data_IF_784928476196
#
_entry.id   IF_784928476196
#
_cell.length_a   1.000
_cell.length_b   1.000
_cell.length_c   1.000
_cell.angle_alpha   90.00
_cell.angle_beta   90.00
_cell.angle_gamma   90.00
#
_symmetry.space_group_name_H-M   'P 1'
#
loop_
_entity.id
_entity.type
_entity.pdbx_description
1 polymer ?
#
# COMPACT_ATOMS: atom_id res chain seq x y z
N UNK A 1 -17.21 5.90 14.70
CA UNK A 1 -16.67 4.70 14.00
C UNK A 1 -16.29 3.91 15.05
N UNK A 2 -17.26 2.71 15.38
CA UNK A 2 -17.02 1.80 15.91
C UNK A 2 -15.67 1.15 16.15
N UNK A 3 -15.14 1.42 17.98
CA UNK A 3 -13.49 0.72 17.61
C UNK A 3 -13.59 -1.08 17.43
N UNK A 4 -13.06 -1.41 16.39
CA UNK A 4 -13.14 -3.23 16.41
C UNK A 4 -11.86 -2.79 17.10
N UNK A 5 -12.10 -4.31 18.17
CA UNK A 5 -11.32 -4.83 19.17
C UNK A 5 -10.79 -6.08 18.51
N UNK A 6 -9.57 -5.92 17.70
CA UNK A 6 -8.78 -6.68 16.97
C UNK A 6 -8.06 -7.70 18.02
N UNK A 7 -7.51 -8.70 17.86
CA UNK A 7 -7.06 -9.30 18.50
C UNK A 7 -6.23 -10.65 17.67
N UNK A 8 -5.05 -10.93 17.78
CA UNK A 8 -4.38 -11.93 16.75
C UNK A 8 -5.00 -13.36 17.24
N UNK A 9 -4.93 -14.70 16.35
CA UNK A 9 -5.69 -15.70 16.15
C UNK A 9 -4.91 -16.45 17.00
N UNK A 10 -5.38 -16.99 18.26
CA UNK A 10 -4.74 -17.60 19.19
C UNK A 10 -4.23 -19.59 18.42
N UNK A 11 -4.88 -20.04 17.20
CA UNK A 11 -4.65 -21.39 16.98
C UNK A 11 -3.84 -21.35 15.89
N UNK A 12 -3.04 -22.36 15.68
CA UNK A 12 -1.74 -22.37 14.92
C UNK A 12 -2.39 -22.50 13.33
N UNK A 13 -1.34 -22.07 12.58
CA UNK A 13 -1.59 -21.39 11.74
C UNK A 13 -3.18 -20.34 10.62
N UNK A 14 -2.90 -19.50 12.06
CA UNK A 14 -4.82 -18.77 11.80
C UNK A 14 -4.03 -16.89 11.45
N UNK A 15 -4.22 -16.90 10.58
CA UNK A 15 -4.18 -15.17 10.10
C UNK A 15 -6.19 -14.86 10.42
N UNK A 16 -5.75 -13.08 11.34
CA UNK A 16 -6.80 -12.54 10.48
C UNK A 16 -6.53 -11.52 9.79
N UNK A 17 -7.51 -11.27 8.79
CA UNK A 17 -7.13 -10.35 7.72
C UNK A 17 -7.94 -9.52 6.88
N UNK A 18 -8.38 -8.33 7.61
CA UNK A 18 -9.49 -7.71 7.53
C UNK A 18 -9.35 -6.43 6.83
N UNK A 19 -9.74 -6.07 5.33
CA UNK A 19 -10.86 -6.62 4.81
C UNK A 19 -10.64 -8.07 4.54
N UNK A 20 -11.31 -9.00 4.10
CA UNK A 20 -10.58 -10.12 3.57
C UNK A 20 -9.72 -10.11 2.73
N UNK A 21 -9.00 -11.25 1.63
CA UNK A 21 -8.35 -11.01 0.37
C UNK A 21 -8.89 -10.36 -0.70
N UNK A 22 -10.07 -11.17 -0.92
CA UNK A 22 -11.20 -11.46 -2.16
C UNK A 22 -11.72 -9.79 -2.29
N UNK A 23 -12.05 -9.28 -0.94
CA UNK A 23 -12.83 -7.70 -1.14
C UNK A 23 -11.30 -6.74 -1.12
N UNK A 24 -10.47 -7.22 -1.16
CA UNK A 24 -9.32 -6.15 -1.50
C UNK A 24 -8.86 -5.31 -2.84
N UNK A 25 -9.29 -6.02 -3.99
CA UNK A 25 -9.29 -5.70 -5.28
C UNK A 25 -10.50 -4.20 -4.97
N UNK A 26 -11.69 -4.46 -4.71
CA UNK A 26 -12.89 -3.70 -4.58
C UNK A 26 -12.39 -2.50 -3.80
N UNK A 27 -11.95 -2.49 -2.68
CA UNK A 27 -11.02 -1.53 -1.42
C UNK A 27 -9.84 -0.74 -2.65
N UNK A 28 -9.24 -1.23 -3.71
CA UNK A 28 -8.42 -0.62 -3.93
C UNK A 28 -8.88 0.06 -5.10
N UNK A 29 -9.96 -0.10 -5.94
CA UNK A 29 -10.97 0.47 -6.81
C UNK A 29 -11.70 1.42 -6.21
N UNK A 30 -12.26 1.45 -4.60
CA UNK A 30 -13.24 2.42 -3.95
C UNK A 30 -12.11 3.34 -3.85
N UNK A 31 -11.25 3.10 -3.22
CA UNK A 31 -9.83 4.13 -2.70
C UNK A 31 -9.75 5.20 -4.72
N UNK A 32 -9.59 4.51 -5.49
CA UNK A 32 -8.46 5.18 -6.41
C UNK A 32 -10.27 6.17 -6.85
N UNK A 33 -11.63 5.98 -6.83
CA UNK A 33 -13.00 6.31 -6.95
C UNK A 33 -12.75 7.84 -5.66
N UNK A 34 -12.28 7.30 -4.61
CA UNK A 34 -12.76 8.39 -3.62
C UNK A 34 -11.79 9.56 -3.94
N UNK A 35 -10.73 9.13 -4.39
CA UNK A 35 -9.60 10.31 -4.37
C UNK A 35 -9.35 10.90 -5.43
N UNK A 36 -9.79 10.36 -6.47
CA UNK A 36 -10.07 11.02 -7.31
C UNK A 36 -10.99 11.91 -7.65
N UNK A 37 -12.31 11.69 -7.00
CA UNK A 37 -13.08 12.47 -6.18
C UNK A 37 -12.82 13.76 -5.85
N UNK A 38 -11.71 13.96 -5.07
CA UNK A 38 -11.28 15.09 -4.04
C UNK A 38 -10.87 16.46 -5.01
N UNK A 39 -12.15 17.28 -4.49
CA UNK A 39 -11.72 18.74 -5.04
C UNK A 39 -11.85 19.52 -3.75
N UNK A 40 -10.63 20.09 -3.40
CA UNK A 40 -9.97 21.02 -2.44
C UNK A 40 -8.83 21.30 -2.97
N UNK A 41 -8.05 22.60 -1.98
CA UNK A 41 -7.00 23.25 -2.24
C UNK A 41 -6.11 23.05 -1.17
N UNK A 42 -5.09 22.64 -0.82
CA UNK A 42 -3.97 22.73 -0.09
C UNK A 42 -2.76 23.69 -0.62
N UNK A 43 -2.53 25.08 0.52
CA UNK A 43 -1.93 25.88 0.66
C UNK A 43 -2.32 27.00 -0.72
N UNK A 44 -3.22 26.55 -1.65
CA UNK A 44 -3.53 27.51 -2.74
C UNK A 44 -3.60 26.63 -4.03
N UNK A 45 -2.78 25.16 -3.21
CA UNK A 45 -2.72 24.21 -4.56
C UNK A 45 -3.89 23.25 -4.80
N UNK A 46 -4.07 23.12 -5.95
CA UNK A 46 -5.34 21.76 -6.57
C UNK A 46 -4.67 20.51 -5.83
N UNK A 47 -5.48 19.53 -5.41
CA UNK A 47 -5.31 18.52 -4.44
C UNK A 47 -4.75 17.46 -5.44
N UNK A 48 -5.07 17.36 -6.78
CA UNK A 48 -5.17 16.21 -8.00
C UNK A 48 -3.68 16.71 -8.54
N UNK A 49 -3.32 17.87 -8.35
CA UNK A 49 -2.22 17.97 -8.74
C UNK A 49 -0.95 17.95 -7.62
N UNK A 50 -1.17 18.26 -6.58
CA UNK A 50 -0.48 17.90 -5.44
C UNK A 50 -0.06 16.56 -5.45
N UNK A 51 -1.20 15.61 -5.49
CA UNK A 51 -0.94 14.22 -5.55
C UNK A 51 -0.34 14.22 -6.46
N UNK A 52 -0.14 14.16 -7.76
CA UNK A 52 0.87 13.42 -8.87
C UNK A 52 2.10 14.11 -8.35
N UNK A 53 2.25 14.66 -7.89
CA UNK A 53 3.25 15.61 -7.54
C UNK A 53 4.20 14.72 -6.34
N UNK A 54 3.33 14.73 -5.86
CA UNK A 54 3.96 13.82 -4.52
C UNK A 54 4.46 12.47 -4.65
N UNK A 55 3.47 11.82 -5.50
CA UNK A 55 3.49 10.39 -5.76
C UNK A 55 4.81 10.32 -6.70
N UNK A 56 5.08 11.29 -7.51
CA UNK A 56 6.33 11.04 -8.63
C UNK A 56 7.38 10.94 -7.41
N UNK A 57 7.53 12.26 -6.72
CA UNK A 57 8.49 12.17 -5.45
C UNK A 57 8.56 11.58 -4.63
N UNK A 58 7.82 10.73 -4.39
CA UNK A 58 7.65 9.50 -2.99
C UNK A 58 8.13 8.38 -3.97
N UNK A 59 8.13 7.90 -4.84
CA UNK A 59 8.23 6.61 -5.89
C UNK A 59 9.69 6.75 -6.01
N UNK A 60 10.34 7.93 -6.34
CA UNK A 60 11.58 8.05 -6.78
C UNK A 60 12.88 7.37 -5.97
N UNK A 61 12.49 7.65 -4.51
CA UNK A 61 13.60 6.87 -3.72
C UNK A 61 13.39 5.41 -3.45
N UNK A 62 12.17 4.46 -3.61
CA UNK A 62 11.77 3.23 -3.63
C UNK A 62 12.74 2.58 -4.82
N UNK A 63 12.60 3.16 -5.81
CA UNK A 63 12.79 2.65 -7.28
C UNK A 63 13.91 3.36 -6.94
N UNK A 64 15.22 4.03 -6.96
CA UNK A 64 16.34 3.86 -6.48
C UNK A 64 17.21 3.41 -5.68
N UNK A 65 16.20 2.98 -4.72
CA UNK A 65 17.45 2.00 -3.71
C UNK A 65 16.82 0.69 -4.23
N UNK A 66 16.06 0.15 -4.52
CA UNK A 66 15.73 -1.00 -5.10
C UNK A 66 16.65 -1.27 -6.62
N UNK A 67 16.77 -0.16 -7.38
CA UNK A 67 17.55 -0.46 -8.42
C UNK A 67 18.81 -0.66 -7.99
N UNK A 68 19.73 -0.59 -7.19
CA UNK A 68 20.81 -0.59 -6.73
C UNK A 68 21.26 -2.53 -6.20
N UNK A 69 20.33 -2.71 -5.71
CA UNK A 69 19.61 -4.37 -5.48
C UNK A 69 19.62 -5.04 -6.21
N UNK A 70 18.56 -4.47 -7.25
CA UNK A 70 18.38 -5.52 -8.61
C UNK A 70 18.03 -4.36 -9.64
N UNK A 71 19.29 -4.34 -10.64
CA UNK A 71 19.14 -3.66 -11.56
C UNK A 71 17.96 -3.91 -13.11
N UNK A 72 17.33 -5.18 -12.52
CA UNK A 72 16.75 -5.39 -13.65
C UNK A 72 14.68 -4.58 -13.16
N UNK A 73 14.62 -4.53 -11.82
CA UNK A 73 13.64 -3.23 -11.43
C UNK A 73 13.12 -2.41 -12.44
N UNK A 74 11.98 -2.40 -13.13
CA UNK A 74 10.96 -2.01 -13.90
C UNK A 74 11.05 -0.50 -12.94
N UNK A 75 10.85 0.90 -13.44
CA UNK A 75 10.20 1.91 -13.35
C UNK A 75 8.77 1.58 -12.80
N UNK A 76 8.54 2.34 -11.76
CA UNK A 76 6.98 2.20 -11.46
C UNK A 76 6.04 3.05 -11.80
N UNK A 77 4.87 2.95 -12.49
CA UNK A 77 3.96 3.94 -13.36
C UNK A 77 3.36 4.48 -12.08
N UNK A 78 3.59 5.98 -12.22
CA UNK A 78 3.39 7.12 -11.00
C UNK A 78 1.50 6.92 -10.87
N UNK A 79 0.64 6.61 -12.23
CA UNK A 79 -0.82 6.41 -11.72
C UNK A 79 -1.20 5.12 -11.18
N UNK A 80 0.01 4.12 -11.27
CA UNK A 80 -1.22 2.97 -10.75
C UNK A 80 -1.00 2.97 -9.17
N UNK A 81 -2.00 1.74 -8.52
CA UNK A 81 -2.20 1.89 -6.97
C UNK A 81 -1.05 1.71 -6.77
N UNK A 82 -0.95 2.38 -5.04
CA UNK A 82 -0.03 2.01 -4.10
C UNK A 82 -0.07 1.05 -2.92
N UNK A 83 0.15 0.14 -2.65
CA UNK A 83 -0.04 -1.14 -1.78
C UNK A 83 1.51 -0.74 -0.77
N UNK A 84 1.33 0.06 0.06
CA UNK A 84 2.13 0.41 1.23
C UNK A 84 1.51 -0.84 2.79
N UNK A 85 2.79 -1.28 2.94
CA UNK A 85 2.91 -1.55 4.51
C UNK A 85 3.63 -1.38 5.11
N UNK A 86 3.75 -1.76 6.15
CA UNK A 86 4.73 -0.58 7.20
C UNK A 86 5.44 -2.05 8.13
N UNK A 87 6.83 -1.78 8.90
CA UNK A 87 7.46 -2.63 9.83
C UNK A 87 8.34 -2.26 10.40
N UNK A 88 8.40 -2.36 11.93
CA UNK A 88 9.33 -1.55 12.84
C UNK A 88 10.29 -2.32 12.37
N UNK A 89 11.53 -1.71 13.05
CA UNK A 89 12.95 -1.89 12.88
C UNK A 89 13.44 -3.86 13.90
N UNK A 90 12.87 -4.40 13.64
CA UNK A 90 12.66 -6.24 14.76
C UNK A 90 12.89 -6.92 13.38
N UNK A 91 13.33 -8.09 13.93
CA UNK A 91 12.97 -9.14 13.09
C UNK A 91 12.31 -9.94 12.32
N UNK A 92 12.47 -10.40 11.00
CA UNK A 92 11.38 -11.02 10.60
C UNK A 92 10.85 -11.72 11.26
N UNK A 93 8.99 -12.15 11.48
CA UNK A 93 8.80 -13.29 11.95
C UNK A 93 7.66 -13.63 10.64
N UNK A 94 6.78 -14.74 11.21
CA UNK A 94 5.88 -15.05 10.26
C UNK A 94 4.57 -14.15 10.04
N UNK A 95 4.54 -13.34 10.61
CA UNK A 95 3.37 -12.17 10.61
C UNK A 95 3.64 -10.93 9.34
N UNK A 96 5.50 -11.13 9.40
CA UNK A 96 6.07 -10.15 8.56
C UNK A 96 5.79 -10.52 6.97
N UNK A 97 5.98 -11.95 6.94
CA UNK A 97 6.12 -12.51 6.10
C UNK A 97 4.67 -12.71 4.86
N UNK A 98 3.90 -13.20 6.25
CA UNK A 98 2.22 -13.28 5.35
C UNK A 98 2.29 -11.82 4.94
N UNK A 99 2.12 -10.51 5.63
CA UNK A 99 2.10 -9.00 5.40
C UNK A 99 2.78 -8.70 3.68
N UNK A 100 4.16 -9.56 3.31
CA UNK A 100 4.58 -8.94 2.40
C UNK A 100 3.98 -10.07 1.11
N UNK A 101 4.09 -11.21 1.39
CA UNK A 101 3.39 -12.22 0.24
C UNK A 101 1.82 -11.81 -0.34
N UNK A 102 0.93 -11.25 0.61
CA UNK A 102 -0.08 -10.79 0.63
C UNK A 102 -0.19 -9.45 -0.53
N UNK A 103 1.01 -8.52 0.35
CA UNK A 103 1.10 -7.23 -0.76
C UNK A 103 1.42 -7.66 -2.12
N UNK A 104 2.42 -8.49 -2.06
CA UNK A 104 3.07 -8.98 -3.75
C UNK A 104 1.98 -9.43 -4.15
N UNK A 105 1.02 -10.49 -3.71
CA UNK A 105 -0.04 -10.81 -4.66
C UNK A 105 -1.14 -9.95 -4.72
N UNK A 106 -0.93 -8.62 -4.33
CA UNK A 106 -2.21 -7.63 -4.52
C UNK A 106 -1.48 -6.74 -5.54
N UNK A 107 -0.22 -6.77 -5.85
CA UNK A 107 0.54 -6.27 -6.92
C UNK A 107 0.57 -6.68 -8.08
N UNK A 108 0.03 -7.61 -8.26
CA UNK A 108 0.12 -8.81 -9.56
C UNK A 108 -0.79 -8.95 -10.08
N UNK A 109 -2.08 -8.65 -8.95
CA UNK A 109 -3.52 -9.26 -9.47
C UNK A 109 -3.95 -7.92 -10.13
#
# INVERSE_FOLDING_TARGET
>A
MKRANYRAPREHRRALIVPRPADLPDVIRRNRRLLAGYDFRVLGRDIQTLRRSARRTFLAIPYHCTKRLDPYVREPDPAAPIVLTGHQPELYHPGVWLKNFLAGHLATA
#
